data_IF_682625554106
#
_entry.id   IF_682625554106
#
_cell.length_a   1.000
_cell.length_b   1.000
_cell.length_c   1.000
_cell.angle_alpha   90.00
_cell.angle_beta   90.00
_cell.angle_gamma   90.00
#
_symmetry.space_group_name_H-M   'P 1'
#
loop_
_entity.id
_entity.type
_entity.pdbx_description
1 polymer ?
#
# COMPACT_ATOMS: atom_id res chain seq x y z
N UNK A 1 -2.79 19.08 -5.03
CA UNK A 1 -1.66 17.20 -4.98
C UNK A 1 -1.26 16.86 -3.96
N UNK A 2 -1.45 16.00 -3.16
CA UNK A 2 -0.50 15.58 -2.14
C UNK A 2 0.40 14.31 -2.68
N UNK A 3 1.36 14.47 -1.83
CA UNK A 3 2.41 12.87 -2.56
C UNK A 3 2.73 12.14 -1.06
N UNK A 4 1.88 11.01 -1.27
CA UNK A 4 2.31 9.98 -0.31
C UNK A 4 3.67 9.62 0.19
N UNK A 5 4.05 9.36 1.25
CA UNK A 5 5.60 8.85 1.45
C UNK A 5 6.11 8.07 0.42
N UNK A 6 7.37 7.56 0.58
CA UNK A 6 7.67 6.61 -0.30
C UNK A 6 7.68 4.96 -0.06
N UNK A 7 7.28 4.64 1.30
CA UNK A 7 6.69 3.35 1.40
C UNK A 7 5.74 2.88 0.59
N UNK A 8 4.84 3.65 0.08
CA UNK A 8 3.60 3.12 -0.30
C UNK A 8 3.99 2.60 -1.96
N UNK A 9 5.20 3.60 -2.64
CA UNK A 9 5.43 2.84 -3.75
C UNK A 9 6.37 1.82 -4.07
N UNK A 10 7.06 1.22 -2.76
CA UNK A 10 7.97 0.53 -2.54
C UNK A 10 6.78 -0.80 -2.36
N UNK A 11 6.14 -0.73 -1.17
CA UNK A 11 4.63 -1.82 -1.63
C UNK A 11 3.93 -1.99 -2.91
N UNK A 12 3.57 -1.05 -3.52
CA UNK A 12 2.91 -1.24 -4.76
C UNK A 12 4.09 -2.03 -5.84
N UNK A 13 5.44 -1.79 -5.88
CA UNK A 13 6.41 -2.12 -6.57
C UNK A 13 6.46 -3.75 -6.31
N UNK A 14 6.91 -3.52 -4.80
CA UNK A 14 6.49 -5.45 -4.81
C UNK A 14 5.44 -6.16 -4.74
N UNK A 15 4.19 -5.75 -4.86
CA UNK A 15 2.87 -6.46 -4.88
C UNK A 15 2.82 -6.37 -6.40
N UNK A 16 3.63 -5.61 -7.37
CA UNK A 16 3.00 -6.13 -8.43
C UNK A 16 4.10 -7.41 -9.55
N UNK A 17 5.32 -7.16 -8.70
CA UNK A 17 6.40 -8.24 -8.94
C UNK A 17 5.68 -9.43 -8.56
N UNK A 18 5.08 -9.80 -7.20
CA UNK A 18 4.40 -11.18 -6.79
C UNK A 18 3.34 -11.06 -7.48
N UNK A 19 2.35 -10.03 -7.99
CA UNK A 19 1.21 -10.40 -8.95
C UNK A 19 1.46 -10.63 -10.34
N UNK A 20 2.69 -10.57 -10.92
CA UNK A 20 3.64 -10.98 -12.17
C UNK A 20 3.01 -9.76 -12.93
N UNK A 21 2.53 -8.71 -12.67
CA UNK A 21 1.42 -7.02 -13.24
C UNK A 21 2.94 -6.97 -13.80
N UNK A 22 3.12 -6.89 -14.95
CA UNK A 22 3.85 -6.43 -16.15
C UNK A 22 3.76 -4.89 -16.99
N UNK A 23 2.33 -5.04 -17.11
CA UNK A 23 2.08 -4.49 -18.35
C UNK A 23 1.61 -3.09 -17.38
N UNK A 24 1.29 -1.94 -18.12
CA UNK A 24 0.83 -0.60 -17.44
C UNK A 24 -0.76 -0.87 -17.28
N UNK A 25 -1.63 -1.56 -18.31
CA UNK A 25 -3.03 -1.68 -18.26
C UNK A 25 -3.25 -3.05 -17.48
N UNK A 26 -2.51 -3.85 -17.03
CA UNK A 26 -2.73 -4.81 -15.89
C UNK A 26 -2.96 -3.93 -14.53
N UNK A 27 -1.66 -3.13 -14.12
CA UNK A 27 -1.69 -1.99 -13.05
C UNK A 27 -2.89 -1.27 -13.01
N UNK A 28 -3.43 -0.41 -14.16
CA UNK A 28 -4.69 0.79 -13.88
C UNK A 28 -5.71 -0.30 -13.74
N UNK A 29 -6.17 -1.50 -14.31
CA UNK A 29 -6.64 -2.38 -14.04
C UNK A 29 -7.27 -2.51 -12.80
N UNK A 30 -6.50 -2.47 -11.77
CA UNK A 30 -6.75 -2.99 -10.65
C UNK A 30 -7.14 -1.80 -9.85
N UNK A 31 -6.89 -0.20 -10.03
CA UNK A 31 -6.88 0.57 -9.40
C UNK A 31 -8.62 1.35 -9.31
N UNK A 32 -9.16 1.62 -8.11
CA UNK A 32 -9.69 1.89 -7.53
C UNK A 32 -9.96 3.87 -7.19
N UNK A 33 -11.56 4.19 -7.92
CA UNK A 33 -11.39 5.54 -7.40
C UNK A 33 -12.40 5.69 -6.54
N UNK A 34 -12.12 6.87 -5.69
CA UNK A 34 -13.05 7.02 -4.55
C UNK A 34 -13.28 8.67 -4.41
N UNK A 35 -14.40 9.10 -4.40
CA UNK A 35 -14.99 10.19 -4.91
C UNK A 35 -15.66 10.63 -3.47
N UNK A 36 -14.76 11.72 -2.37
CA UNK A 36 -15.38 12.50 -1.15
C UNK A 36 -16.23 13.95 -1.29
N UNK A 37 -16.85 14.28 -0.52
CA UNK A 37 -17.25 15.43 -0.75
C UNK A 37 -16.48 16.22 -0.15
N UNK A 38 -15.74 17.31 -1.19
CA UNK A 38 -15.02 18.59 -0.61
C UNK A 38 -15.67 19.29 0.61
N UNK A 39 -14.89 19.18 2.12
CA UNK A 39 -15.34 19.98 3.09
C UNK A 39 -14.53 21.27 3.20
N UNK A 40 -14.88 22.20 2.84
CA UNK A 40 -13.81 23.49 3.20
C UNK A 40 -12.81 23.63 1.79
N UNK A 41 -11.69 23.90 2.17
CA UNK A 41 -10.29 23.93 1.38
C UNK A 41 -9.62 22.90 1.10
N UNK A 42 -9.60 22.48 -0.51
CA UNK A 42 -9.42 21.41 -1.18
C UNK A 42 -8.14 20.96 -0.74
N UNK A 43 -6.77 21.79 -0.33
CA UNK A 43 -5.60 21.71 -0.14
C UNK A 43 -5.76 20.59 1.41
N UNK A 44 -6.55 21.87 2.10
CA UNK A 44 -6.90 21.00 3.54
C UNK A 44 -7.77 19.56 3.08
N UNK A 45 -8.35 19.36 2.62
CA UNK A 45 -9.46 18.20 2.42
C UNK A 45 -8.11 17.26 1.92
N UNK A 46 -7.28 17.42 0.83
CA UNK A 46 -6.48 16.43 0.19
C UNK A 46 -5.62 15.99 1.34
N UNK A 47 -4.75 16.85 1.80
CA UNK A 47 -3.80 16.45 3.06
C UNK A 47 -4.96 15.34 4.68
N UNK A 48 -5.78 15.93 4.54
CA UNK A 48 -6.69 15.07 5.56
C UNK A 48 -6.70 13.71 5.34
N UNK A 49 -6.86 13.77 4.02
CA UNK A 49 -7.47 12.19 3.16
C UNK A 49 -5.83 11.79 3.36
N UNK A 50 -4.37 12.32 2.87
CA UNK A 50 -3.26 11.57 2.73
C UNK A 50 -3.14 11.19 4.19
N UNK A 51 -2.95 12.15 5.43
CA UNK A 51 -3.08 11.44 6.65
C UNK A 51 -3.81 10.36 7.11
N UNK A 52 -5.01 10.31 6.68
CA UNK A 52 -5.79 9.33 7.07
C UNK A 52 -5.45 7.98 6.29
N UNK A 53 -4.49 7.82 4.69
CA UNK A 53 -3.98 6.84 4.57
C UNK A 53 -2.89 6.36 5.15
N UNK A 54 -2.20 7.62 5.29
CA UNK A 54 -0.82 7.02 6.19
C UNK A 54 -0.82 6.79 7.50
N UNK A 55 -1.72 6.85 8.10
CA UNK A 55 -2.15 6.47 9.44
C UNK A 55 -2.70 4.80 9.06
N UNK A 56 -3.45 4.90 8.50
CA UNK A 56 -4.32 3.46 8.08
C UNK A 56 -3.36 2.30 7.49
N UNK A 57 -2.60 2.66 6.38
CA UNK A 57 -1.17 1.86 6.60
C UNK A 57 -0.11 2.13 6.97
N UNK A 58 -0.04 1.24 7.65
CA UNK A 58 1.38 1.66 8.98
C UNK A 58 2.67 0.07 7.73
N UNK A 59 3.12 0.80 8.01
CA UNK A 59 5.01 -0.26 7.04
C UNK A 59 4.37 -1.78 7.18
N UNK A 60 3.84 -2.22 7.94
CA UNK A 60 3.65 -3.36 8.44
C UNK A 60 2.47 -3.92 7.63
N UNK A 61 1.46 -3.34 7.87
CA UNK A 61 0.49 -3.59 6.89
C UNK A 61 0.78 -3.55 5.61
N UNK A 62 0.89 -2.46 5.00
CA UNK A 62 1.71 -2.75 3.47
C UNK A 62 2.67 -3.16 3.08
N UNK A 63 3.74 -4.06 3.95
CA UNK A 63 4.31 -5.25 3.70
C UNK A 63 3.26 -6.77 3.37
N UNK A 64 2.56 -6.98 4.62
CA UNK A 64 1.66 -7.90 4.33
C UNK A 64 0.42 -7.74 2.80
N UNK A 65 0.05 -6.24 2.54
CA UNK A 65 -0.46 -6.36 1.28
C UNK A 65 0.37 -6.90 0.12
N UNK A 66 1.64 -6.23 0.01
CA UNK A 66 2.64 -6.26 -0.82
C UNK A 66 3.45 -7.84 -1.40
N UNK A 67 3.33 -8.45 0.03
CA UNK A 67 3.23 -10.13 0.29
C UNK A 67 2.51 -10.81 -0.58
N UNK A 68 0.86 -10.41 -0.52
CA UNK A 68 -0.32 -11.23 -0.71
C UNK A 68 -0.90 -10.61 -2.03
N UNK A 69 0.40 -9.87 -2.82
CA UNK A 69 0.06 -9.45 -3.99
C UNK A 69 -0.57 -8.12 -4.27
N UNK A 70 -0.97 -7.43 -3.55
CA UNK A 70 -1.40 -6.13 -3.28
C UNK A 70 -3.05 -6.43 -3.13
N UNK A 71 -3.66 -7.70 -2.40
CA UNK A 71 -4.87 -7.34 -2.53
C UNK A 71 -5.04 -7.53 -0.97
N UNK A 72 -6.36 -7.29 -0.33
CA UNK A 72 -6.85 -6.79 0.67
C UNK A 72 -7.38 -8.45 1.15
N UNK A 73 -8.05 -8.77 0.24
CA UNK A 73 -8.70 -10.09 0.32
C UNK A 73 -8.10 -11.20 0.95
N UNK A 74 -6.77 -11.33 0.25
CA UNK A 74 -5.83 -12.41 0.22
C UNK A 74 -5.02 -12.23 1.68
N UNK A 75 -5.16 -10.89 1.80
CA UNK A 75 -4.57 -11.02 3.29
C UNK A 75 -5.62 -10.63 4.44
N UNK A 76 -6.44 -10.54 4.34
CA UNK A 76 -7.56 -11.38 5.62
C UNK A 76 -7.67 -12.62 5.49
N UNK A 77 -7.16 -13.58 4.63
CA UNK A 77 -7.31 -14.75 4.59
C UNK A 77 -5.78 -15.42 5.39
N UNK A 78 -4.27 -14.78 5.01
CA UNK A 78 -3.61 -15.00 5.40
C UNK A 78 -2.98 -14.51 6.75
N UNK A 79 -3.05 -15.49 7.87
CA UNK A 79 -2.95 -15.50 9.02
C UNK A 79 -0.84 -15.73 8.82
N UNK A 80 -0.29 -14.66 8.37
CA UNK A 80 1.18 -14.47 8.04
C UNK A 80 1.53 -14.18 9.90
N UNK A 81 2.15 -15.27 10.60
CA UNK A 81 2.93 -14.91 11.54
C UNK A 81 3.40 -13.68 11.44
N UNK A 82 3.23 -12.26 12.39
CA UNK A 82 4.14 -11.42 11.71
C UNK A 82 5.20 -11.27 12.23
N UNK A 83 5.62 -12.28 12.73
CA UNK A 83 7.34 -13.12 13.29
C UNK A 83 7.88 -13.34 11.89
N UNK A 84 7.57 -14.01 10.74
CA UNK A 84 7.99 -14.25 9.50
C UNK A 84 8.39 -12.95 9.10
N UNK A 85 7.21 -12.04 9.05
CA UNK A 85 7.25 -10.52 8.46
C UNK A 85 8.75 -10.20 8.75
N UNK A 86 8.84 -9.69 10.20
CA UNK A 86 9.79 -8.83 10.91
C UNK A 86 10.97 -9.50 10.39
N UNK A 87 11.42 -10.79 10.81
CA UNK A 87 12.36 -11.53 10.20
C UNK A 87 12.83 -11.33 8.86
N UNK A 88 12.11 -11.27 7.79
CA UNK A 88 12.57 -10.66 6.60
C UNK A 88 12.60 -9.19 6.50
N UNK A 89 12.46 -8.50 7.33
CA UNK A 89 12.52 -6.82 7.41
C UNK A 89 13.86 -6.48 8.21
N UNK A 90 14.14 -7.37 9.24
CA UNK A 90 15.78 -7.28 9.32
C UNK A 90 16.81 -7.64 8.64
N UNK A 91 16.77 -8.75 7.40
CA UNK A 91 17.40 -9.19 6.55
C UNK A 91 17.86 -8.34 5.41
N UNK A 92 17.16 -7.16 5.10
CA UNK A 92 17.08 -6.39 4.01
C UNK A 92 17.37 -5.05 4.61
N UNK A 93 17.68 -4.68 5.94
CA UNK A 93 17.87 -3.59 6.15
C UNK A 93 19.84 -3.20 6.65
N UNK A 94 20.49 -4.41 6.25
CA UNK A 94 21.81 -4.96 6.34
C UNK A 94 22.18 -5.14 4.92
N UNK A 95 22.01 -4.74 3.83
CA UNK A 95 22.41 -5.00 2.57
C UNK A 95 23.06 -3.32 1.74
#
# INVERSE_FOLDING_TARGET
QVVLSAKFQRAIDRAKRKAKIYTAEEDVAQWSRENLPLEGDMAQAAQAVADRIEAEYSRTRLGQLAYAGGFEADVEQMSVDAKELAALEELEEDE
#
